data_IF_008618514565
#
_entry.id   IF_008618514565
#
_cell.length_a   1.000
_cell.length_b   1.000
_cell.length_c   1.000
_cell.angle_alpha   90.00
_cell.angle_beta   90.00
_cell.angle_gamma   90.00
#
_symmetry.space_group_name_H-M   'P 1'
#
loop_
_entity.id
_entity.type
_entity.pdbx_description
1 polymer ?
#
# COMPACT_ATOMS: atom_id res chain seq x y z
N UNK A 1 -18.53 -19.68 -1.15
CA UNK A 1 -19.32 -18.57 -0.69
C UNK A 1 -19.52 -18.34 -1.77
N UNK A 2 -21.28 -17.89 -1.56
CA UNK A 2 -22.14 -17.55 -3.26
C UNK A 2 -22.23 -16.16 -3.14
N UNK A 3 -21.28 -15.61 -4.53
CA UNK A 3 -21.29 -14.67 -5.23
C UNK A 3 -21.99 -14.36 -6.14
N UNK A 4 -23.25 -13.91 -5.26
CA UNK A 4 -24.36 -13.67 -5.95
C UNK A 4 -23.98 -12.48 -6.56
N UNK A 5 -23.94 -11.97 -7.93
CA UNK A 5 -24.15 -10.85 -8.78
C UNK A 5 -25.75 -10.45 -8.83
N UNK A 6 -25.98 -9.56 -7.77
CA UNK A 6 -27.39 -8.70 -8.36
C UNK A 6 -27.39 -7.50 -8.38
N UNK A 7 -28.65 -7.18 -8.84
CA UNK A 7 -28.52 -5.72 -9.47
C UNK A 7 -28.17 -4.44 -8.43
N UNK A 8 -27.10 -3.84 -8.13
CA UNK A 8 -27.18 -3.10 -7.74
C UNK A 8 -28.07 -2.12 -6.88
N UNK A 9 -28.22 -2.62 -5.43
CA UNK A 9 -29.32 -1.37 -4.68
C UNK A 9 -28.72 -0.22 -4.71
N UNK A 10 -29.83 0.83 -4.25
CA UNK A 10 -29.80 2.53 -4.61
C UNK A 10 -28.43 3.01 -4.10
N UNK A 11 -28.43 2.64 -2.71
CA UNK A 11 -27.00 3.38 -1.88
C UNK A 11 -25.87 2.59 -3.07
N UNK A 12 -25.65 1.63 -3.38
CA UNK A 12 -24.32 1.57 -3.93
C UNK A 12 -24.36 1.71 -5.79
N UNK A 13 -25.31 2.57 -6.19
CA UNK A 13 -24.99 3.19 -7.34
C UNK A 13 -24.73 4.35 -7.20
N UNK A 14 -25.53 5.02 -5.93
CA UNK A 14 -25.04 6.46 -5.29
C UNK A 14 -23.20 6.45 -5.35
N UNK A 15 -22.85 5.41 -4.71
CA UNK A 15 -21.28 4.99 -4.40
C UNK A 15 -20.58 5.02 -5.73
N UNK A 16 -21.06 4.48 -6.24
CA UNK A 16 -20.79 4.06 -8.02
C UNK A 16 -20.48 5.47 -8.79
N UNK A 17 -21.59 6.35 -8.84
CA UNK A 17 -21.39 7.62 -9.07
C UNK A 17 -20.76 8.48 -8.78
N UNK A 18 -20.91 8.22 -7.50
CA UNK A 18 -19.60 9.23 -6.83
C UNK A 18 -18.35 8.91 -7.08
N UNK A 19 -18.10 7.92 -7.03
CA UNK A 19 -16.83 6.96 -7.66
C UNK A 19 -16.20 7.45 -8.71
N UNK A 20 -17.12 6.92 -9.81
CA UNK A 20 -16.82 7.06 -11.25
C UNK A 20 -16.84 8.90 -11.49
N UNK A 21 -17.48 9.75 -10.98
CA UNK A 21 -17.61 11.16 -11.20
C UNK A 21 -16.55 11.86 -10.48
N UNK A 22 -15.57 11.34 -9.14
CA UNK A 22 -14.51 12.09 -8.61
C UNK A 22 -13.40 10.89 -9.65
N UNK A 23 -13.10 9.46 -10.12
CA UNK A 23 -12.05 9.20 -10.48
C UNK A 23 -11.94 8.29 -11.10
N UNK A 24 -12.97 8.36 -11.96
CA UNK A 24 -13.04 8.01 -13.27
C UNK A 24 -12.34 8.22 -14.11
N UNK A 25 -11.35 7.56 -15.01
CA UNK A 25 -10.24 7.76 -16.25
C UNK A 25 -9.16 8.44 -15.82
N UNK A 26 -9.02 7.97 -14.33
CA UNK A 26 -7.85 8.43 -13.98
C UNK A 26 -7.11 7.41 -13.92
N UNK A 27 -5.76 7.22 -14.54
CA UNK A 27 -4.96 6.38 -14.89
C UNK A 27 -3.57 6.92 -14.60
N UNK A 28 -2.96 6.23 -14.18
CA UNK A 28 -0.86 6.39 -13.96
C UNK A 28 -0.19 5.41 -13.87
N UNK A 29 1.22 5.17 -14.31
CA UNK A 29 1.86 4.27 -14.17
C UNK A 29 3.02 4.31 -12.43
N UNK A 30 2.81 3.52 -11.87
CA UNK A 30 3.49 3.93 -10.58
C UNK A 30 4.80 3.38 -10.47
N UNK A 31 5.01 1.84 -11.12
CA UNK A 31 6.78 1.57 -11.28
C UNK A 31 6.83 0.39 -12.78
N UNK A 32 5.52 0.36 -13.29
CA UNK A 32 6.00 -0.37 -14.73
C UNK A 32 5.32 -0.21 -15.64
N UNK A 33 5.23 -0.31 -16.53
CA UNK A 33 4.68 -0.42 -18.11
C UNK A 33 2.45 -0.47 -17.79
N UNK A 34 2.70 -1.47 -17.03
CA UNK A 34 0.69 -1.49 -16.39
C UNK A 34 0.82 -0.76 -15.40
N UNK A 35 -0.24 0.34 -15.91
CA UNK A 35 -0.24 1.63 -14.98
C UNK A 35 -1.76 1.11 -13.99
N UNK A 36 -1.72 1.92 -12.89
CA UNK A 36 -3.31 1.61 -12.29
C UNK A 36 -4.03 2.60 -13.13
N UNK A 37 -5.68 1.80 -13.00
CA UNK A 37 -6.60 2.10 -13.71
C UNK A 37 -8.18 2.97 -12.37
N UNK A 38 -8.75 3.76 -12.17
CA UNK A 38 -9.84 4.23 -11.43
C UNK A 38 -11.15 4.16 -12.73
N UNK A 39 -12.06 3.15 -11.93
CA UNK A 39 -13.02 3.55 -12.87
C UNK A 39 -13.91 2.22 -13.21
N UNK A 40 -15.42 2.26 -13.39
CA UNK A 40 -16.03 1.26 -13.12
C UNK A 40 -16.08 0.42 -14.60
N UNK A 41 -15.29 1.02 -15.30
CA UNK A 41 -15.17 0.21 -16.86
C UNK A 41 -17.02 0.32 -17.77
N UNK A 42 -17.16 0.63 -17.62
CA UNK A 42 -18.90 0.82 -17.86
C UNK A 42 -19.75 0.10 -17.47
N UNK A 43 -19.59 -1.25 -16.35
CA UNK A 43 -20.34 -2.38 -15.95
C UNK A 43 -20.51 -1.82 -14.58
N UNK A 44 -21.69 -1.51 -14.23
CA UNK A 44 -21.91 -0.88 -12.70
C UNK A 44 -22.28 -2.72 -11.95
N UNK A 45 -21.51 -3.45 -11.64
CA UNK A 45 -21.65 -4.54 -11.13
C UNK A 45 -21.29 -4.30 -9.57
N UNK A 46 -22.14 -4.47 -9.01
CA UNK A 46 -22.19 -4.60 -7.42
C UNK A 46 -21.90 -6.26 -6.91
N UNK A 47 -21.40 -6.37 -5.52
CA UNK A 47 -20.81 -7.93 -4.80
C UNK A 47 -21.54 -7.44 -3.91
N UNK A 48 -21.53 -8.85 -3.10
CA UNK A 48 -22.41 -8.79 -1.50
C UNK A 48 -21.01 -9.94 -0.53
N UNK A 49 -19.60 -9.16 -0.52
CA UNK A 49 -18.61 -9.29 0.00
C UNK A 49 -18.72 -9.84 2.13
N UNK A 50 -17.72 -10.12 2.55
CA UNK A 50 -17.87 -10.28 3.92
C UNK A 50 -17.65 -8.99 4.95
N UNK A 51 -17.77 -7.74 4.18
CA UNK A 51 -17.48 -6.52 4.89
C UNK A 51 -18.85 -5.93 3.97
N UNK A 52 -19.50 -6.38 3.41
CA UNK A 52 -20.98 -5.41 3.04
C UNK A 52 -20.68 -5.61 2.06
N UNK A 53 -21.57 -4.48 0.70
CA UNK A 53 -21.56 -4.28 -0.66
C UNK A 53 -20.59 -3.23 -0.87
N UNK A 54 -19.63 -3.99 -2.07
CA UNK A 54 -18.68 -3.64 -3.02
C UNK A 54 -18.98 -3.52 -4.03
N UNK A 55 -17.97 -3.35 -5.35
CA UNK A 55 -17.42 -2.93 -6.22
C UNK A 55 -16.43 -3.03 -6.76
N UNK A 56 -16.09 -3.55 -7.75
CA UNK A 56 -14.75 -3.29 -8.56
C UNK A 56 -14.09 -2.33 -9.60
N UNK A 57 -13.99 -1.22 -8.58
CA UNK A 57 -13.70 0.21 -8.83
C UNK A 57 -11.96 0.81 -9.42
N UNK A 58 -11.11 -0.69 -9.26
CA UNK A 58 -9.54 -0.17 -9.17
C UNK A 58 -9.00 -1.02 -9.84
N UNK A 59 -8.83 -1.37 -11.01
CA UNK A 59 -7.81 -2.28 -11.32
C UNK A 59 -6.38 -1.77 -10.52
N UNK A 60 -5.48 -2.70 -10.24
CA UNK A 60 -4.35 -2.21 -9.81
C UNK A 60 -3.22 -3.08 -10.75
N UNK A 61 -2.33 -2.30 -11.25
CA UNK A 61 -1.93 -2.79 -12.22
C UNK A 61 0.04 -3.92 -11.64
N UNK A 62 1.01 -4.07 -12.75
CA UNK A 62 1.85 -5.33 -12.39
C UNK A 62 2.28 -5.56 -11.10
N UNK A 63 1.76 -5.38 -9.84
CA UNK A 63 1.70 -5.78 -8.52
C UNK A 63 1.00 -6.37 -8.22
N UNK A 64 -0.53 -6.59 -8.71
CA UNK A 64 -1.52 -6.32 -7.43
C UNK A 64 -3.01 -7.04 -8.25
N UNK A 65 -3.71 -7.40 -7.22
CA UNK A 65 -5.00 -7.66 -7.51
C UNK A 65 -6.28 -6.97 -7.36
N UNK A 66 -7.14 -7.10 -7.93
CA UNK A 66 -8.46 -6.06 -8.59
C UNK A 66 -8.44 -5.42 -6.72
N UNK A 67 -8.57 -4.38 -7.07
CA UNK A 67 -9.12 -3.65 -5.58
C UNK A 67 -11.00 -3.03 -5.42
N UNK A 68 -11.78 -3.89 -4.70
CA UNK A 68 -12.89 -3.21 -3.97
C UNK A 68 -12.96 -2.18 -3.30
N UNK A 69 -13.67 -1.35 -3.65
CA UNK A 69 -14.56 -0.29 -3.28
C UNK A 69 -15.76 -0.89 -2.77
N UNK A 70 -15.61 -0.11 -1.10
CA UNK A 70 -17.02 -0.50 -0.31
C UNK A 70 -18.33 0.80 -0.11
N UNK A 71 -19.08 0.41 -0.32
CA UNK A 71 -19.95 2.06 -0.39
C UNK A 71 -19.29 2.81 0.54
N UNK A 72 -18.76 3.06 1.59
CA UNK A 72 -18.30 3.94 2.44
C UNK A 72 -17.09 4.27 1.81
N UNK A 73 -16.72 4.09 0.96
CA UNK A 73 -15.26 4.56 0.04
C UNK A 73 -13.61 3.86 0.50
N UNK A 74 -13.95 3.14 1.25
CA UNK A 74 -12.80 2.37 2.11
C UNK A 74 -12.22 1.15 0.69
N UNK A 75 -11.36 0.94 0.85
CA UNK A 75 -10.93 -0.48 -0.50
C UNK A 75 -10.85 -1.39 0.57
N UNK A 76 -10.93 -2.69 -0.09
CA UNK A 76 -11.07 -4.18 0.04
C UNK A 76 -10.03 -4.98 -0.81
N UNK A 77 -9.30 -5.74 -0.19
CA UNK A 77 -9.09 -6.70 -0.97
C UNK A 77 -9.40 -8.17 -0.65
N UNK A 78 -9.60 -9.49 -1.43
CA UNK A 78 -9.55 -10.46 -0.98
C UNK A 78 -10.25 -11.47 -1.91
N UNK A 79 -10.41 -12.94 -1.73
CA UNK A 79 -9.68 -13.88 -1.58
C UNK A 79 -8.68 -14.37 -2.74
N UNK A 80 -7.58 -13.53 -2.75
CA UNK A 80 -6.71 -14.61 -3.55
C UNK A 80 -6.27 -15.66 -2.92
N UNK A 81 -4.81 -14.94 -2.19
CA UNK A 81 -4.10 -16.14 -1.67
C UNK A 81 -4.53 -15.58 0.21
N UNK A 82 -5.34 -14.85 0.52
CA UNK A 82 -5.74 -14.45 1.85
C UNK A 82 -6.90 -13.93 2.15
N UNK A 83 -7.09 -13.85 2.99
CA UNK A 83 -8.87 -13.00 3.49
C UNK A 83 -8.74 -11.98 3.15
N UNK A 84 -10.32 -11.85 2.75
CA UNK A 84 -11.08 -10.32 2.80
C UNK A 84 -10.26 -9.63 4.13
N UNK A 85 -9.72 -8.20 3.83
CA UNK A 85 -9.83 -6.98 4.58
C UNK A 85 -9.84 -5.71 3.59
N UNK A 86 -10.18 -4.47 4.58
CA UNK A 86 -9.93 -3.40 4.41
C UNK A 86 -8.44 -2.88 4.40
N UNK A 87 -7.96 -2.59 2.63
CA UNK A 87 -6.42 -2.38 3.11
C UNK A 87 -6.01 -0.69 3.11
N UNK A 88 -6.77 0.08 2.26
CA UNK A 88 -7.09 1.73 2.65
C UNK A 88 -8.56 2.00 3.36
N UNK A 89 -8.16 3.12 4.00
CA UNK A 89 -9.31 3.91 4.46
C UNK A 89 -10.15 4.91 3.43
N UNK A 90 -9.70 5.03 2.73
CA UNK A 90 -10.64 5.64 1.54
C UNK A 90 -9.97 5.62 -0.06
N UNK A 91 -10.04 5.48 -0.51
CA UNK A 91 -9.26 5.90 -2.64
C UNK A 91 -8.43 6.92 -2.20
N UNK A 92 -8.87 8.37 -1.65
CA UNK A 92 -8.15 9.49 -1.29
C UNK A 92 -6.84 9.00 -0.64
N UNK A 93 -6.68 8.64 0.45
CA UNK A 93 -5.63 7.90 0.82
C UNK A 93 -5.00 7.18 -0.08
N UNK A 94 -5.54 6.37 -0.58
CA UNK A 94 -4.53 5.35 -1.38
C UNK A 94 -3.74 6.77 -2.40
N UNK A 95 -4.36 7.81 -3.25
CA UNK A 95 -3.99 8.19 -4.26
C UNK A 95 -2.72 9.28 -3.53
N UNK A 96 -3.01 9.71 -2.07
CA UNK A 96 -2.03 10.24 -1.65
C UNK A 96 -0.54 9.29 -1.14
N UNK A 97 -1.37 8.28 -0.89
CA UNK A 97 0.26 7.05 -0.86
C UNK A 97 0.97 6.65 -1.69
N UNK A 98 0.53 6.60 -3.24
CA UNK A 98 1.01 6.41 -4.52
C UNK A 98 2.03 7.98 -4.71
N UNK A 99 1.02 9.39 -4.25
CA UNK A 99 1.65 10.66 -4.80
C UNK A 99 3.00 11.03 -4.10
N UNK A 100 2.99 10.00 -2.61
CA UNK A 100 3.57 9.97 -1.44
C UNK A 100 5.22 9.07 -2.18
N UNK A 101 4.66 7.89 -2.76
CA UNK A 101 5.86 6.88 -2.71
C UNK A 101 6.44 7.40 -4.06
N UNK A 102 5.92 7.80 -5.71
CA UNK A 102 6.38 8.79 -6.55
C UNK A 102 7.31 10.01 -6.37
N UNK A 103 7.16 10.59 -5.55
CA UNK A 103 8.08 11.69 -4.88
C UNK A 103 9.43 11.17 -4.17
N UNK A 104 9.27 9.82 -3.51
CA UNK A 104 10.59 9.54 -2.86
C UNK A 104 10.99 8.00 -3.47
N UNK A 105 10.35 7.59 -4.45
CA UNK A 105 10.65 6.44 -5.13
C UNK A 105 12.45 6.19 -5.74
N UNK A 106 12.71 7.66 -5.97
CA UNK A 106 14.23 8.17 -6.37
C UNK A 106 15.61 8.26 -5.28
N UNK A 107 14.96 8.71 -4.06
CA UNK A 107 15.98 8.02 -3.06
C UNK A 107 16.59 6.95 -2.87
N UNK A 108 17.59 6.75 -2.18
CA UNK A 108 18.39 6.29 -1.56
C UNK A 108 17.47 5.21 -0.92
N UNK A 109 17.38 3.74 -0.99
CA UNK A 109 16.23 3.37 0.62
C UNK A 109 17.19 1.85 0.80
N UNK A 110 16.64 1.37 1.88
CA UNK A 110 16.63 0.24 2.68
C UNK A 110 15.81 -0.52 3.15
N UNK A 111 15.33 -1.46 2.59
CA UNK A 111 13.83 -2.98 2.71
C UNK A 111 14.29 -3.93 3.75
N UNK A 112 13.33 -3.71 4.58
CA UNK A 112 13.15 -4.79 5.48
C UNK A 112 11.63 -5.77 5.48
N UNK A 113 11.84 -6.51 6.49
CA UNK A 113 10.37 -7.89 6.04
C UNK A 113 10.08 -7.21 7.72
N UNK A 114 8.89 -7.16 7.93
CA UNK A 114 8.56 -7.06 9.78
C UNK A 114 7.08 -7.60 9.42
N UNK A 115 7.31 -9.27 10.72
CA UNK A 115 6.17 -9.73 10.93
C UNK A 115 5.57 -8.79 11.65
N UNK A 116 4.46 -9.24 12.21
CA UNK A 116 3.19 -8.64 13.47
C UNK A 116 2.32 -9.74 13.70
N UNK A 117 1.99 -9.65 14.71
CA UNK A 117 1.00 -10.63 15.16
C UNK A 117 -0.18 -10.39 13.88
N UNK A 118 -1.17 -10.70 13.51
CA UNK A 118 -2.53 -10.37 12.29
C UNK A 118 -3.54 -10.01 13.10
N UNK A 119 -3.90 -8.69 12.14
CA UNK A 119 -4.12 -7.41 12.45
C UNK A 119 -3.55 -6.35 13.45
N UNK A 120 -2.28 -6.37 13.40
CA UNK A 120 -1.72 -5.42 14.33
C UNK A 120 -0.55 -5.07 13.40
N UNK A 121 -0.73 -3.67 13.33
CA UNK A 121 -0.25 -2.97 12.71
C UNK A 121 1.29 -2.48 13.19
N UNK A 122 2.35 -2.75 12.44
CA UNK A 122 4.17 -2.25 13.42
C UNK A 122 4.06 -1.25 13.98
N UNK A 123 4.42 -1.20 15.27
CA UNK A 123 4.28 -0.73 16.86
C UNK A 123 5.66 0.36 16.34
N UNK A 124 5.71 1.93 16.21
CA UNK A 124 7.01 2.52 15.67
C UNK A 124 7.51 3.21 17.38
N UNK A 125 8.88 3.36 17.38
CA UNK A 125 9.04 4.31 18.28
C UNK A 125 9.42 5.26 17.59
N UNK A 126 8.33 6.29 17.67
CA UNK A 126 7.92 7.75 17.28
C UNK A 126 8.86 8.53 17.06
N UNK A 127 9.85 8.57 18.18
CA UNK A 127 11.04 9.67 18.36
C UNK A 127 12.14 9.35 18.05
N UNK A 128 12.32 8.21 16.85
CA UNK A 128 13.45 7.95 16.15
C UNK A 128 12.63 8.12 14.52
N UNK A 129 10.99 8.56 14.36
CA UNK A 129 11.11 8.55 12.70
C UNK A 129 10.72 10.34 12.77
N UNK A 130 11.01 9.94 11.08
CA UNK A 130 10.12 11.49 11.25
C UNK A 130 8.40 11.68 11.09
N UNK A 131 7.97 13.21 11.54
CA UNK A 131 6.76 13.33 11.50
C UNK A 131 5.68 12.15 10.55
N UNK A 132 4.42 11.72 11.06
CA UNK A 132 3.44 11.09 10.37
C UNK A 132 3.22 11.84 9.05
N UNK A 133 2.62 11.10 8.07
CA UNK A 133 1.74 11.74 6.93
C UNK A 133 0.57 11.12 7.68
N UNK A 134 -0.42 11.59 8.12
CA UNK A 134 -2.13 11.21 7.85
C UNK A 134 -2.70 10.99 7.02
N UNK A 135 -2.13 11.89 6.06
CA UNK A 135 -3.41 11.51 4.71
C UNK A 135 -2.93 10.17 4.12
N UNK A 136 -1.17 10.20 3.86
CA UNK A 136 -1.15 8.96 3.11
C UNK A 136 -1.65 7.64 3.61
N UNK A 137 -1.34 7.58 5.32
CA UNK A 137 -1.73 6.57 6.06
C UNK A 137 -3.28 5.85 6.19
N UNK A 138 -3.16 4.75 6.20
CA UNK A 138 -4.30 4.06 6.42
C UNK A 138 -3.57 2.46 7.26
N UNK A 139 -4.77 1.52 6.69
CA UNK A 139 -4.76 0.18 7.71
C UNK A 139 -3.98 -0.90 6.88
N UNK A 140 -3.54 -0.56 5.87
CA UNK A 140 -2.28 -1.35 5.49
C UNK A 140 -1.04 -0.80 4.99
N UNK A 141 -1.07 0.57 4.89
CA UNK A 141 -0.03 1.70 4.56
C UNK A 141 0.40 2.77 5.76
N UNK A 142 1.19 2.91 6.14
CA UNK A 142 2.02 3.39 7.02
C UNK A 142 3.45 4.71 6.61
N UNK A 143 2.79 6.01 6.87
CA UNK A 143 3.96 7.00 6.32
C UNK A 143 4.29 8.17 6.92
N UNK A 144 5.77 8.11 7.24
CA UNK A 144 6.38 9.59 8.04
C UNK A 144 7.16 9.97 7.07
N UNK A 145 7.01 11.48 6.59
CA UNK A 145 8.22 12.03 6.21
C UNK A 145 8.85 13.67 6.86
N UNK A 146 9.89 13.80 6.79
CA UNK A 146 10.52 15.02 6.63
C UNK A 146 11.61 15.30 5.77
N UNK A 147 10.89 16.60 5.08
CA UNK A 147 11.39 16.48 3.50
C UNK A 147 12.54 17.85 3.01
N UNK A 148 12.70 18.53 4.78
CA UNK A 148 13.77 19.46 4.90
C UNK A 148 14.91 18.50 5.34
N UNK A 149 14.66 17.07 6.32
CA UNK A 149 15.49 16.20 6.78
C UNK A 149 15.55 15.18 5.54
N UNK A 150 15.12 15.12 4.19
CA UNK A 150 15.14 14.11 3.39
C UNK A 150 15.14 12.72 3.63
N UNK A 151 14.72 12.52 4.67
CA UNK A 151 14.03 11.52 5.25
C UNK A 151 12.53 10.64 5.03
N UNK A 152 12.24 9.66 4.71
CA UNK A 152 11.00 9.46 4.51
C UNK A 152 11.25 7.38 5.03
N UNK A 153 9.94 7.32 5.49
CA UNK A 153 9.81 5.60 5.99
C UNK A 153 8.40 5.05 5.70
N UNK A 154 7.93 4.09 5.40
CA UNK A 154 6.92 3.18 4.28
C UNK A 154 6.89 1.89 5.28
N UNK A 155 5.66 1.79 5.63
CA UNK A 155 5.73 0.09 6.39
C UNK A 155 3.91 -0.17 5.46
N UNK A 156 4.02 -1.13 4.71
CA UNK A 156 3.27 -1.55 3.75
C UNK A 156 3.22 -3.12 4.32
N UNK A 157 1.71 -3.08 4.30
CA UNK A 157 1.50 -4.39 4.27
C UNK A 157 1.56 -5.73 3.46
N UNK A 158 2.66 -6.45 3.01
CA UNK A 158 2.65 -7.38 2.34
C UNK A 158 2.10 -8.13 1.78
N UNK A 159 1.66 -9.39 2.87
CA UNK A 159 1.09 -9.92 3.08
C UNK A 159 0.48 -10.73 4.35
N UNK A 160 -0.69 -11.39 4.72
CA UNK A 160 -1.83 -11.46 5.67
C UNK A 160 -2.03 -12.79 5.70
N UNK A 161 -1.12 -13.59 5.62
CA UNK A 161 -1.45 -15.31 6.13
C UNK A 161 -2.09 -15.53 6.90
N UNK A 162 -2.83 -16.81 7.19
CA UNK A 162 -3.77 -16.88 8.60
C UNK A 162 -2.97 -16.84 9.94
N UNK A 163 -1.50 -16.86 10.46
CA UNK A 163 -1.16 -16.98 11.33
C UNK A 163 -0.35 -15.38 12.02
N UNK A 164 0.13 -14.70 10.82
CA UNK A 164 0.62 -13.63 11.20
C UNK A 164 0.81 -12.27 9.85
N UNK A 165 0.82 -10.88 9.77
CA UNK A 165 1.19 -10.90 8.94
C UNK A 165 2.52 -9.91 8.13
N UNK A 166 2.88 -9.86 7.49
CA UNK A 166 3.84 -9.69 7.03
C UNK A 166 3.76 -8.62 6.10
N UNK A 167 4.97 -7.05 6.70
CA UNK A 167 5.07 -5.84 6.31
C UNK A 167 5.95 -5.54 5.87
N UNK A 168 6.39 -5.00 4.25
CA UNK A 168 7.78 -4.36 3.62
C UNK A 168 7.65 -3.29 4.69
N UNK A 169 8.94 -3.11 5.25
CA UNK A 169 9.55 -1.32 5.49
C UNK A 169 10.48 -0.71 4.39
N UNK A 170 10.20 -0.02 4.44
CA UNK A 170 10.94 0.80 3.77
C UNK A 170 11.40 2.55 4.66
N UNK A 171 13.21 2.54 4.85
CA UNK A 171 13.98 3.62 4.80
C UNK A 171 14.39 4.89 3.21
N UNK A 172 13.61 5.94 3.55
CA UNK A 172 14.23 6.78 2.08
C UNK A 172 14.92 7.89 2.90
N UNK A 173 16.09 7.88 2.15
CA UNK A 173 16.89 9.13 2.44
C UNK A 173 17.69 9.71 1.14
N UNK A 174 17.63 10.71 0.67
CA UNK A 174 18.17 11.98 -0.39
C UNK A 174 19.72 11.38 -0.39
N UNK A 175 20.57 11.21 0.89
CA UNK A 175 21.49 10.35 0.85
C UNK A 175 22.16 9.48 0.98
N UNK A 176 23.11 8.24 0.62
CA UNK A 176 23.23 7.28 0.94
C UNK A 176 23.92 7.26 2.28
N UNK A 177 24.93 7.94 2.69
CA UNK A 177 25.11 7.78 4.11
C UNK A 177 24.21 7.81 4.85
N UNK A 178 23.02 8.39 4.89
CA UNK A 178 21.87 8.60 6.12
C UNK A 178 21.10 7.06 5.82
N UNK A 179 21.21 6.57 4.60
CA UNK A 179 20.52 5.28 3.59
C UNK A 179 21.44 4.44 4.97
N UNK A 180 21.93 4.25 5.30
CA UNK A 180 23.61 3.50 5.67
C UNK A 180 22.99 2.87 7.11
N UNK A 181 22.70 4.34 7.96
CA UNK A 181 22.48 4.39 9.40
C UNK A 181 20.57 4.35 9.70
N UNK A 182 20.04 3.69 8.64
CA UNK A 182 18.74 3.09 8.72
C UNK A 182 18.76 2.04 9.36
N UNK A 183 18.44 1.91 10.57
CA UNK A 183 17.92 0.61 11.38
C UNK A 183 16.73 0.48 11.53
N UNK A 184 16.61 -1.08 11.91
CA UNK A 184 15.32 -1.72 11.80
C UNK A 184 14.49 -1.78 13.11
N UNK A 185 15.33 -1.04 14.00
CA UNK A 185 15.12 -0.90 15.60
C UNK A 185 13.93 0.01 15.58
N UNK A 186 13.65 0.77 14.69
CA UNK A 186 12.69 1.73 15.34
C UNK A 186 10.92 0.72 14.71
N UNK A 187 10.85 -0.64 14.66
CA UNK A 187 9.37 -0.89 14.38
C UNK A 187 9.34 -2.30 15.47
N UNK A 188 9.99 -2.00 16.47
CA UNK A 188 10.28 -2.99 17.29
C UNK A 188 9.40 -2.94 18.38
N UNK A 189 8.36 -2.23 18.88
CA UNK A 189 7.23 -1.96 19.94
C UNK A 189 6.26 -3.32 19.78
N UNK A 190 5.51 -3.65 18.36
CA UNK A 190 4.62 -4.97 18.24
C UNK A 190 4.91 -5.84 17.22
N UNK A 191 6.72 -5.94 16.63
CA UNK A 191 7.20 -6.52 15.67
C UNK A 191 7.58 -7.84 16.48
N UNK A 192 6.96 -9.08 15.82
CA UNK A 192 7.22 -9.81 16.63
C UNK A 192 9.08 -10.67 15.80
N UNK A 193 9.21 -10.07 14.71
CA UNK A 193 10.83 -10.17 13.85
C UNK A 193 11.04 -8.71 13.05
N UNK A 194 11.42 -8.41 12.72
CA UNK A 194 12.01 -7.74 11.94
C UNK A 194 13.76 -8.19 11.32
N UNK A 195 13.48 -7.98 10.09
CA UNK A 195 15.19 -8.76 9.46
C UNK A 195 15.07 -7.77 7.84
N UNK A 196 16.22 -7.81 7.68
CA UNK A 196 16.80 -7.24 6.10
C UNK A 196 15.77 -7.78 5.18
N UNK A 197 15.41 -7.51 3.98
CA UNK A 197 14.84 -7.95 3.00
C UNK A 197 16.19 -8.53 2.33
N UNK A 198 15.49 -9.85 0.91
CA UNK A 198 16.34 -10.57 0.54
C UNK A 198 15.82 -10.05 -0.75
N UNK A 199 14.45 -9.35 -1.18
CA UNK A 199 14.33 -8.50 -2.48
C UNK A 199 13.91 -7.27 -2.50
N UNK A 200 13.95 -6.31 -3.11
CA UNK A 200 13.58 -5.21 -3.08
C UNK A 200 12.30 -5.11 -4.36
N UNK A 201 10.90 -4.91 -3.70
CA UNK A 201 9.88 -4.79 -4.84
C UNK A 201 9.79 -3.83 -5.11
N UNK A 202 10.22 -2.16 -4.73
CA UNK A 202 9.97 -1.40 -5.43
C UNK A 202 11.47 -1.59 -6.57
N UNK A 203 12.76 -1.95 -6.63
CA UNK A 203 13.19 -1.93 -7.97
C UNK A 203 13.11 -2.97 -8.52
N UNK A 204 12.37 -4.26 -8.08
CA UNK A 204 12.20 -5.36 -8.56
C UNK A 204 14.08 -6.57 -9.13
N UNK A 205 14.49 -6.33 -7.73
CA UNK A 205 15.63 -6.72 -7.44
C UNK A 205 16.41 -7.76 -6.50
N UNK A 206 16.69 -8.36 -5.83
CA UNK A 206 17.76 -9.07 -5.34
C UNK A 206 18.56 -8.12 -4.07
N UNK A 207 18.29 -7.54 -3.05
CA UNK A 207 19.14 -7.24 -2.20
C UNK A 207 20.06 -8.28 -1.65
N UNK A 208 21.22 -7.61 -0.89
CA UNK A 208 21.94 -8.24 -0.56
C UNK A 208 21.84 -8.00 1.21
N UNK A 209 21.21 -8.68 2.33
CA UNK A 209 20.87 -8.54 3.36
C UNK A 209 21.78 -6.99 4.14
N UNK A 210 21.07 -6.27 4.84
CA UNK A 210 21.34 -5.20 5.53
C UNK A 210 22.10 -3.92 4.30
N UNK A 211 21.95 -4.61 3.14
CA UNK A 211 22.46 -3.06 2.40
C UNK A 211 21.95 -2.19 2.02
N UNK A 212 22.09 -0.90 1.91
CA UNK A 212 21.41 -0.40 0.86
C UNK A 212 20.93 -1.00 -0.78
N UNK A 213 19.88 -0.69 -1.25
CA UNK A 213 19.15 -0.99 -2.34
C UNK A 213 20.08 -0.72 -3.25
N UNK A 214 20.34 -1.16 -4.48
CA UNK A 214 20.68 -0.52 -5.92
C UNK A 214 19.85 -0.24 -6.38
N UNK A 215 20.14 1.07 -6.65
CA UNK A 215 19.34 2.14 -7.39
C UNK A 215 19.02 1.12 -8.41
N UNK A 216 17.30 1.06 -8.75
CA UNK A 216 17.40 0.88 -10.27
C UNK A 216 17.53 2.06 -10.92
N UNK A 217 18.73 1.35 -12.32
CA UNK A 217 18.83 3.02 -12.94
C UNK A 217 17.23 3.49 -13.78
N UNK A 218 17.06 4.65 -13.36
CA UNK A 218 15.83 5.04 -14.51
C UNK A 218 15.93 4.39 -15.80
N UNK A 219 15.15 3.73 -16.06
CA UNK A 219 14.89 3.05 -17.63
C UNK A 219 14.19 4.33 -18.46
N UNK A 220 15.55 4.83 -19.43
CA UNK A 220 15.69 5.59 -20.30
C UNK A 220 14.08 5.36 -21.20
#
# INVERSE_FOLDING_TARGET
>A
MDDRIEAAPPEIVEAMVWFEERYGGLWYPLLGSNGMEHGLGGVPLAHRGPLGLAFEGIVDGDWTWPVDVLVDGRTAMGPGQWSYRVIDRSVDQRLESHALLLSVRGWCHRTFTCYTPRDVVPGTDERHLPPPVPEASGPAECWWLDDDAGVAVQATLAGWPPERDEWTLRYFTRTPAQTADASPTVFRATAQETVPALWCTLCSQPIIPGLTCPRARPSE
#
